data_IF_429660408080
#
_entry.id   IF_429660408080
#
_cell.length_a   1.000
_cell.length_b   1.000
_cell.length_c   1.000
_cell.angle_alpha   90.00
_cell.angle_beta   90.00
_cell.angle_gamma   90.00
#
_symmetry.space_group_name_H-M   'P 1'
#
loop_
_entity.id
_entity.type
_entity.pdbx_description
1 polymer ?
#
# COMPACT_ATOMS: atom_id res chain seq x y z
N UNK A 1 9.54 31.49 -92.04
CA UNK A 1 8.34 31.10 -92.46
C UNK A 1 8.45 29.47 -91.32
N UNK A 2 6.91 29.62 -91.39
CA UNK A 2 7.22 28.05 -90.22
C UNK A 2 7.92 26.71 -90.39
N UNK A 3 8.06 25.62 -89.46
CA UNK A 3 8.01 24.46 -89.55
C UNK A 3 7.76 24.08 -88.42
N UNK A 4 6.23 23.42 -88.03
CA UNK A 4 6.12 22.52 -87.08
C UNK A 4 6.86 21.22 -86.68
N UNK A 5 6.57 21.00 -85.82
CA UNK A 5 6.15 19.53 -85.54
C UNK A 5 5.59 19.09 -84.46
N UNK A 6 4.44 18.26 -84.46
CA UNK A 6 3.63 17.63 -83.82
C UNK A 6 4.22 16.66 -83.05
N UNK A 7 4.06 16.91 -81.91
CA UNK A 7 3.90 15.55 -80.62
C UNK A 7 2.57 15.67 -79.71
N UNK A 8 2.28 14.68 -79.88
CA UNK A 8 0.91 14.30 -78.70
C UNK A 8 1.40 14.10 -77.49
N UNK A 9 0.56 14.31 -76.32
CA UNK A 9 0.72 13.81 -75.03
C UNK A 9 -0.47 14.41 -73.89
N UNK A 10 -1.42 14.48 -73.74
CA UNK A 10 -2.27 13.83 -72.99
C UNK A 10 -2.07 14.54 -71.04
N UNK A 11 -3.18 14.82 -70.61
CA UNK A 11 -3.42 15.41 -69.73
C UNK A 11 -2.75 14.37 -68.44
N UNK A 12 -2.92 15.39 -67.50
CA UNK A 12 -2.95 15.36 -65.94
C UNK A 12 -2.90 16.29 -64.88
N UNK A 13 -3.91 16.96 -64.68
CA UNK A 13 -4.30 17.75 -63.64
C UNK A 13 -4.07 16.95 -62.14
N UNK A 14 -2.79 17.06 -61.31
CA UNK A 14 -2.69 16.83 -60.21
C UNK A 14 -2.59 17.46 -59.31
N UNK A 15 -3.41 17.87 -58.55
CA UNK A 15 -3.77 19.11 -57.42
C UNK A 15 -2.70 18.42 -56.25
N UNK A 16 -1.55 19.07 -55.63
CA UNK A 16 -1.07 18.41 -54.76
C UNK A 16 -1.25 19.07 -53.33
N UNK A 17 -2.01 18.62 -53.23
CA UNK A 17 -2.85 18.63 -51.32
C UNK A 17 -1.77 18.77 -50.50
N UNK A 18 -2.26 20.25 -50.31
CA UNK A 18 -1.47 21.02 -48.75
C UNK A 18 -0.91 19.21 -47.61
N UNK A 19 -0.09 19.90 -46.82
CA UNK A 19 0.57 18.70 -45.74
C UNK A 19 1.12 19.94 -44.94
N UNK A 20 -0.09 19.92 -43.84
CA UNK A 20 0.32 20.35 -42.45
C UNK A 20 1.13 19.62 -41.49
N UNK A 21 2.36 19.76 -41.90
CA UNK A 21 3.48 19.44 -41.07
C UNK A 21 3.52 19.83 -39.64
N UNK A 22 2.24 19.63 -38.84
CA UNK A 22 2.13 19.54 -37.36
C UNK A 22 2.45 18.30 -36.94
N UNK A 23 3.37 17.95 -36.55
CA UNK A 23 4.12 17.04 -36.14
C UNK A 23 3.09 16.69 -34.27
N UNK A 24 2.20 15.85 -34.57
CA UNK A 24 1.91 15.32 -32.91
C UNK A 24 3.10 15.12 -32.63
N UNK A 25 4.03 15.39 -31.33
CA UNK A 25 4.96 14.91 -30.63
C UNK A 25 3.96 13.62 -29.94
N UNK A 26 4.81 13.02 -29.95
CA UNK A 26 4.10 11.69 -28.42
C UNK A 26 4.65 12.46 -26.86
N UNK A 27 3.37 12.98 -26.71
CA UNK A 27 3.36 12.67 -24.91
C UNK A 27 3.25 11.80 -23.96
N UNK A 28 4.32 11.82 -22.83
CA UNK A 28 3.96 10.28 -22.33
C UNK A 28 3.02 10.88 -20.85
N UNK A 29 2.38 9.81 -20.48
CA UNK A 29 1.81 10.16 -19.34
C UNK A 29 2.14 9.17 -18.51
N UNK A 30 2.63 9.39 -17.14
CA UNK A 30 3.06 8.33 -16.37
C UNK A 30 2.38 8.25 -15.37
N UNK A 31 1.48 7.31 -15.34
CA UNK A 31 0.20 6.70 -14.04
C UNK A 31 1.14 6.55 -12.85
N UNK A 32 0.87 7.28 -11.63
CA UNK A 32 1.43 7.15 -10.59
C UNK A 32 0.31 6.70 -9.42
N UNK A 33 0.29 5.72 -8.49
CA UNK A 33 -1.02 5.27 -7.34
C UNK A 33 -0.36 6.62 -5.77
N UNK A 34 -1.63 7.23 -5.85
CA UNK A 34 -0.98 7.85 -4.68
C UNK A 34 -0.66 6.81 -3.28
N UNK A 35 0.44 7.20 -2.66
CA UNK A 35 0.68 6.13 -1.50
C UNK A 35 -0.55 6.54 -0.59
N UNK A 36 -1.09 5.52 -0.18
CA UNK A 36 -2.55 5.30 0.57
C UNK A 36 -2.56 5.91 2.21
N UNK A 37 -1.46 6.49 2.58
CA UNK A 37 -1.20 7.37 3.67
C UNK A 37 -1.30 9.03 3.78
N UNK A 38 -0.85 9.24 2.36
CA UNK A 38 -0.55 10.78 2.00
C UNK A 38 -1.41 11.95 2.09
N UNK A 39 -2.51 12.01 1.51
CA UNK A 39 -3.57 12.47 1.92
C UNK A 39 -3.64 13.11 3.33
N UNK A 40 -3.60 11.97 4.25
CA UNK A 40 -3.99 11.96 5.83
C UNK A 40 -2.69 12.71 6.60
N UNK A 41 -1.41 12.97 5.71
CA UNK A 41 -0.18 13.21 6.47
C UNK A 41 0.38 14.75 5.96
N UNK A 42 -0.38 15.33 5.38
CA UNK A 42 0.20 16.98 4.63
C UNK A 42 -0.69 17.61 4.15
N UNK A 43 -1.02 18.89 4.23
CA UNK A 43 -1.94 20.10 3.90
C UNK A 43 -1.61 20.24 2.51
N UNK A 44 -0.14 19.25 2.03
CA UNK A 44 0.08 19.87 0.68
C UNK A 44 -0.54 18.40 -0.66
N UNK A 45 -2.01 18.72 -1.16
CA UNK A 45 -2.07 17.72 -2.03
C UNK A 45 -1.07 17.52 -3.58
N UNK A 46 -0.94 16.00 -3.69
CA UNK A 46 -0.56 15.71 -5.09
C UNK A 46 -1.24 16.31 -6.17
N UNK A 47 -0.51 17.36 -6.92
CA UNK A 47 -1.06 18.06 -7.89
C UNK A 47 -0.66 17.16 -9.39
N UNK A 48 -1.42 17.11 -10.20
CA UNK A 48 -0.85 16.22 -11.59
C UNK A 48 0.02 17.62 -12.06
N UNK A 49 1.56 17.01 -12.88
CA UNK A 49 2.42 18.26 -13.60
C UNK A 49 3.40 17.62 -14.06
N UNK A 50 3.82 18.20 -15.22
CA UNK A 50 4.48 18.44 -15.97
C UNK A 50 6.24 18.09 -15.55
N UNK A 51 6.84 17.23 -15.48
CA UNK A 51 8.61 17.17 -15.06
C UNK A 51 9.25 17.95 -16.29
N UNK A 52 10.08 18.34 -15.57
CA UNK A 52 10.92 19.27 -17.02
C UNK A 52 11.67 18.48 -18.28
N UNK A 53 11.48 17.26 -18.18
CA UNK A 53 11.31 16.58 -19.53
C UNK A 53 10.24 16.37 -20.34
N UNK A 54 9.23 16.91 -20.33
CA UNK A 54 7.84 17.13 -20.40
C UNK A 54 6.71 15.95 -20.27
N UNK A 55 6.95 15.11 -19.34
CA UNK A 55 6.22 13.93 -18.81
C UNK A 55 5.07 14.28 -17.88
N UNK A 56 3.50 14.00 -18.68
CA UNK A 56 3.16 14.58 -17.40
C UNK A 56 2.28 13.23 -16.45
N UNK A 57 2.55 13.60 -14.87
CA UNK A 57 2.26 12.69 -14.03
C UNK A 57 1.04 12.97 -13.72
N UNK A 58 0.52 11.65 -13.61
CA UNK A 58 -1.15 11.77 -13.16
C UNK A 58 -1.17 10.76 -11.94
N UNK A 59 -1.60 11.25 -10.76
CA UNK A 59 -2.04 10.85 -9.94
C UNK A 59 -3.29 9.88 -9.71
N UNK A 60 -3.13 8.79 -9.57
CA UNK A 60 -4.51 7.97 -9.37
C UNK A 60 -4.95 7.97 -7.70
N UNK A 61 -6.32 7.53 -7.11
CA UNK A 61 -6.22 7.83 -5.90
C UNK A 61 -5.89 6.28 -5.47
N UNK A 62 -5.11 5.89 -4.01
CA UNK A 62 -5.16 4.52 -4.03
C UNK A 62 -6.95 4.14 -4.14
N UNK A 63 -6.70 2.35 -4.69
CA UNK A 63 -8.25 1.91 -4.15
C UNK A 63 -8.26 1.45 -2.84
N UNK A 64 -9.03 2.13 -2.13
CA UNK A 64 -9.76 1.70 -1.24
C UNK A 64 -9.45 -0.01 -0.87
N UNK A 65 -8.63 -0.40 0.08
CA UNK A 65 -8.70 -2.18 0.56
C UNK A 65 -10.34 -2.64 0.07
N UNK A 66 -10.55 -3.34 -1.15
CA UNK A 66 -11.81 -4.12 -1.09
C UNK A 66 -11.54 -4.89 0.02
N UNK A 67 -13.16 -5.28 0.05
CA UNK A 67 -13.71 -5.90 1.34
C UNK A 67 -12.79 -7.38 1.41
N UNK A 68 -13.09 -7.94 -0.06
CA UNK A 68 -12.38 -9.24 -0.60
C UNK A 68 -11.34 -8.90 0.21
N UNK A 69 -10.09 -8.09 0.35
CA UNK A 69 -8.81 -8.53 0.73
C UNK A 69 -8.49 -8.71 2.09
N UNK A 70 -9.75 -8.34 3.10
CA UNK A 70 -10.37 -9.04 4.36
C UNK A 70 -11.13 -10.41 4.86
N UNK A 71 -11.12 -11.31 3.66
CA UNK A 71 -11.81 -12.70 3.28
C UNK A 71 -10.55 -13.82 3.02
N UNK A 72 -10.28 -14.72 3.98
CA UNK A 72 -9.83 -16.20 3.47
C UNK A 72 -10.36 -17.51 3.41
N UNK A 73 -10.71 -18.09 2.71
CA UNK A 73 -11.12 -18.97 2.39
C UNK A 73 -10.55 -20.30 3.36
N UNK A 74 -11.01 -20.92 4.63
CA UNK A 74 -10.14 -21.56 5.55
C UNK A 74 -10.90 -22.82 5.39
N UNK A 75 -10.43 -23.63 4.97
CA UNK A 75 -11.56 -25.33 5.31
C UNK A 75 -12.94 -25.23 4.87
N UNK A 76 -13.06 -24.38 3.97
CA UNK A 76 -14.24 -24.29 3.10
C UNK A 76 -15.04 -22.84 3.53
N UNK A 77 -14.87 -22.54 4.95
CA UNK A 77 -15.42 -21.29 5.35
C UNK A 77 -14.74 -20.18 5.07
N UNK A 78 -15.64 -19.07 5.06
CA UNK A 78 -15.14 -17.64 4.57
C UNK A 78 -14.51 -17.13 6.19
N UNK A 79 -13.39 -16.65 6.10
CA UNK A 79 -12.57 -16.10 7.45
C UNK A 79 -12.44 -14.84 7.06
N UNK A 80 -12.95 -13.70 8.22
CA UNK A 80 -13.07 -12.39 7.89
C UNK A 80 -11.93 -12.07 9.02
N UNK A 81 -10.98 -11.70 8.47
CA UNK A 81 -10.20 -10.90 9.70
C UNK A 81 -10.59 -9.31 10.67
N UNK A 82 -11.49 -8.96 9.62
CA UNK A 82 -12.39 -7.41 10.19
C UNK A 82 -13.69 -7.73 9.66
N UNK A 83 -14.64 -7.72 10.51
CA UNK A 83 -15.78 -7.50 10.58
C UNK A 83 -16.38 -6.03 11.22
N UNK A 84 -16.76 -5.90 10.57
CA UNK A 84 -18.10 -4.27 11.05
C UNK A 84 -19.27 -4.89 11.23
N UNK A 85 -20.38 -4.78 12.75
CA UNK A 85 -21.67 -4.91 13.03
C UNK A 85 -22.24 -3.84 12.13
N UNK A 86 -23.61 -3.81 12.53
CA UNK A 86 -24.49 -2.67 11.82
C UNK A 86 -24.48 -1.92 12.91
N UNK A 87 -23.94 -2.03 14.33
CA UNK A 87 -24.25 -0.88 15.52
C UNK A 87 -22.59 -0.33 15.04
N UNK A 88 -21.96 -0.51 14.49
CA UNK A 88 -20.64 0.07 14.32
C UNK A 88 -19.28 -0.88 15.16
N UNK A 89 -19.72 -2.01 15.79
CA UNK A 89 -19.03 -2.68 16.37
C UNK A 89 -17.85 -3.25 15.68
N UNK A 90 -16.44 -3.11 15.64
CA UNK A 90 -15.37 -3.62 14.92
C UNK A 90 -14.51 -5.04 15.53
N UNK A 91 -14.91 -6.31 14.92
CA UNK A 91 -14.04 -7.28 15.43
C UNK A 91 -12.38 -7.17 14.66
N UNK A 92 -12.16 -7.96 15.08
CA UNK A 92 -10.30 -7.93 14.27
C UNK A 92 -10.13 -9.62 14.63
N UNK A 93 -9.84 -10.74 13.87
CA UNK A 93 -9.66 -11.61 14.16
C UNK A 93 -8.29 -12.50 13.37
N UNK A 94 -7.12 -13.01 13.63
CA UNK A 94 -6.13 -13.02 13.28
C UNK A 94 -5.32 -14.81 13.53
N UNK A 95 -5.48 -15.40 12.73
CA UNK A 95 -5.18 -16.88 13.13
C UNK A 95 -3.46 -17.01 11.66
N UNK A 96 -3.22 -15.95 10.88
CA UNK A 96 -2.29 -16.45 10.70
C UNK A 96 -1.26 -15.29 10.83
N UNK A 97 -0.12 -14.72 10.59
CA UNK A 97 0.73 -13.57 10.72
C UNK A 97 0.55 -12.88 9.95
N UNK A 98 0.08 -12.93 8.51
CA UNK A 98 -0.42 -12.22 7.73
C UNK A 98 -1.74 -11.15 8.42
N UNK A 99 -2.43 -11.78 8.67
CA UNK A 99 -3.75 -11.53 9.25
C UNK A 99 -3.34 -10.02 10.40
N UNK A 100 -2.98 -10.41 11.40
CA UNK A 100 -1.78 -9.08 12.26
C UNK A 100 -1.39 -8.35 11.48
N UNK A 101 -0.33 -8.77 10.67
CA UNK A 101 -0.06 -7.69 9.67
C UNK A 101 -0.83 -6.31 8.82
N UNK A 102 -1.97 -7.15 8.36
CA UNK A 102 -2.82 -6.91 7.56
C UNK A 102 -3.89 -5.79 8.71
N UNK A 103 -4.76 -6.66 9.67
CA UNK A 103 -4.72 -5.68 10.62
C UNK A 103 -4.46 -4.35 11.83
N UNK A 104 -3.15 -5.09 11.76
CA UNK A 104 -2.07 -3.65 12.40
C UNK A 104 -2.25 -2.37 11.40
N UNK A 105 -2.21 -3.23 10.33
CA UNK A 105 -1.63 -1.67 9.23
C UNK A 105 -3.23 -1.16 9.14
N UNK A 106 -4.09 -1.96 9.05
CA UNK A 106 -5.60 -1.32 9.02
C UNK A 106 -5.90 -0.03 10.21
N UNK A 107 -5.66 -0.37 11.53
CA UNK A 107 -5.59 0.01 12.69
C UNK A 107 -4.52 1.69 12.77
N UNK A 108 -3.37 1.36 12.18
CA UNK A 108 -2.48 2.31 11.80
C UNK A 108 -2.73 3.45 10.92
N UNK A 109 -3.69 3.11 9.91
CA UNK A 109 -4.43 3.77 8.83
C UNK A 109 -5.50 4.36 9.28
N UNK A 110 -6.35 3.96 10.15
CA UNK A 110 -7.53 4.79 10.83
C UNK A 110 -7.15 5.47 12.10
N UNK A 111 -5.86 5.20 12.75
CA UNK A 111 -6.00 6.07 14.22
C UNK A 111 -6.94 5.35 14.67
N UNK A 112 -7.51 3.63 14.45
CA UNK A 112 -7.95 2.68 16.23
C UNK A 112 -6.96 2.39 16.62
N UNK A 113 -6.12 3.26 17.25
CA UNK A 113 -5.19 3.01 18.65
C UNK A 113 -5.57 1.80 19.82
N UNK A 114 -6.96 2.48 19.95
CA UNK A 114 -8.44 1.80 21.23
C UNK A 114 -7.93 0.42 20.70
N UNK A 115 -8.48 -0.16 19.22
CA UNK A 115 -9.31 -0.95 18.46
C UNK A 115 -7.91 -2.39 18.70
N UNK A 116 -6.51 -1.83 18.07
CA UNK A 116 -5.18 -2.40 18.28
C UNK A 116 -4.94 -2.59 19.56
N UNK A 117 -4.88 -2.11 20.51
CA UNK A 117 -5.03 -2.11 22.00
C UNK A 117 -6.21 -3.68 22.23
N UNK A 118 -7.24 -3.11 22.06
CA UNK A 118 -7.95 -3.69 22.82
C UNK A 118 -7.74 -5.44 22.41
N UNK A 119 -7.68 -5.44 20.93
CA UNK A 119 -8.00 -7.10 20.48
C UNK A 119 -6.72 -7.72 19.40
N UNK A 120 -5.53 -6.89 19.12
CA UNK A 120 -4.65 -7.29 18.55
C UNK A 120 -3.11 -7.04 19.72
N UNK A 121 -3.27 -6.43 20.26
CA UNK A 121 -1.82 -6.32 21.45
C UNK A 121 -1.76 -7.37 22.16
N UNK A 122 -0.40 -8.34 22.26
CA UNK A 122 -0.83 -9.21 22.86
C UNK A 122 -1.04 -8.79 24.68
N UNK A 123 -1.27 -10.02 25.47
CA UNK A 123 -1.27 -9.64 26.53
C UNK A 123 -0.03 -9.12 27.39
N UNK A 124 1.14 -9.76 26.95
CA UNK A 124 2.38 -9.24 27.45
C UNK A 124 2.75 -7.59 27.34
N UNK A 125 2.36 -7.55 26.47
CA UNK A 125 3.07 -5.81 26.08
C UNK A 125 1.78 -5.03 26.16
N UNK A 126 0.65 -5.39 26.42
CA UNK A 126 -0.65 -4.54 27.11
C UNK A 126 -0.03 -4.70 28.80
N UNK A 127 0.03 -5.41 29.45
CA UNK A 127 0.65 -6.01 30.82
C UNK A 127 1.96 -4.78 31.09
N UNK A 128 2.57 -4.71 30.12
CA UNK A 128 3.84 -3.74 30.21
C UNK A 128 3.59 -2.24 30.25
N UNK A 129 2.37 -1.68 29.33
CA UNK A 129 2.15 -0.60 29.31
C UNK A 129 1.03 -0.22 30.59
N UNK A 130 0.16 -1.11 30.99
CA UNK A 130 -0.59 -0.67 31.59
C UNK A 130 0.01 -0.66 32.89
N UNK A 131 1.46 -1.18 33.57
CA UNK A 131 1.99 -1.36 34.51
C UNK A 131 3.07 -0.01 34.60
N UNK A 132 2.69 0.88 33.37
CA UNK A 132 3.09 2.48 33.87
C UNK A 132 2.13 3.42 34.02
N UNK A 133 2.59 4.40 34.83
CA UNK A 133 1.63 5.38 35.19
C UNK A 133 0.33 5.69 34.00
N UNK A 134 1.27 6.04 32.74
CA UNK A 134 0.25 6.27 31.71
C UNK A 134 -0.68 5.55 30.76
N UNK A 135 -0.28 4.21 31.27
CA UNK A 135 -1.40 3.03 30.64
C UNK A 135 -0.74 2.98 28.99
N UNK A 136 -2.78 3.14 28.43
CA UNK A 136 -3.09 3.16 27.34
C UNK A 136 -2.38 4.57 26.26
N UNK A 137 -2.10 5.46 27.36
CA UNK A 137 -1.71 7.01 26.62
C UNK A 137 -0.49 6.88 26.75
N UNK A 138 0.00 6.14 27.13
CA UNK A 138 1.85 6.05 26.95
C UNK A 138 2.03 5.39 25.60
N UNK A 139 0.98 4.09 25.55
CA UNK A 139 1.06 3.12 24.30
C UNK A 139 0.65 3.85 23.21
N UNK A 140 -0.34 4.94 23.20
CA UNK A 140 -1.17 5.95 21.95
C UNK A 140 0.23 6.97 21.47
N UNK A 141 0.86 7.29 22.79
CA UNK A 141 1.76 8.38 22.53
C UNK A 141 2.99 7.32 22.13
N UNK A 142 3.49 6.54 21.92
CA UNK A 142 4.61 5.89 21.01
C UNK A 142 4.13 5.38 19.64
N UNK A 143 2.95 4.92 19.76
CA UNK A 143 2.20 4.09 18.22
C UNK A 143 2.41 6.02 17.32
N UNK A 144 1.61 6.97 18.12
CA UNK A 144 1.73 8.27 17.42
C UNK A 144 3.31 8.71 16.85
N UNK A 145 3.83 8.42 17.65
CA UNK A 145 5.37 9.28 17.41
C UNK A 145 6.12 8.54 15.95
N UNK A 146 5.73 7.13 16.24
CA UNK A 146 6.40 6.11 15.06
C UNK A 146 5.73 5.90 13.88
N UNK A 147 4.20 5.97 14.02
CA UNK A 147 3.20 5.98 12.98
C UNK A 147 3.30 5.38 11.84
N UNK A 148 4.12 6.47 11.13
CA UNK A 148 4.90 6.42 9.54
C UNK A 148 5.67 5.47 9.00
N UNK A 149 6.26 5.16 9.59
CA UNK A 149 7.45 4.19 9.84
C UNK A 149 7.01 2.81 10.23
N UNK A 150 6.43 2.74 11.17
CA UNK A 150 5.92 1.23 11.26
C UNK A 150 4.50 1.47 10.30
N UNK A 151 3.71 1.77 9.67
CA UNK A 151 2.63 1.46 8.42
C UNK A 151 3.26 1.20 7.19
N UNK A 152 4.82 2.23 6.85
CA UNK A 152 5.33 1.84 6.24
C UNK A 152 6.08 0.37 6.12
N UNK A 153 6.79 0.03 7.06
CA UNK A 153 6.97 -1.20 7.19
C UNK A 153 5.73 -2.26 7.11
N UNK A 154 4.98 -2.36 8.02
CA UNK A 154 3.59 -3.18 7.42
C UNK A 154 2.94 -3.04 6.32
N UNK A 155 3.07 -2.17 5.38
CA UNK A 155 2.54 -2.49 4.12
C UNK A 155 3.33 -2.99 3.44
N UNK A 156 4.51 -2.66 3.73
CA UNK A 156 5.72 -3.43 2.62
C UNK A 156 5.92 -4.84 2.70
N UNK A 157 5.41 -5.60 4.31
CA UNK A 157 5.72 -6.89 4.73
C UNK A 157 4.54 -7.60 4.16
N UNK A 158 2.85 -6.78 4.32
CA UNK A 158 1.55 -7.05 3.23
C UNK A 158 1.68 -7.29 2.11
N UNK A 159 2.41 -6.18 0.96
CA UNK A 159 2.68 -6.15 -0.37
C UNK A 159 3.88 -7.39 -0.56
N UNK A 160 4.83 -7.38 0.46
CA UNK A 160 6.04 -8.52 0.18
C UNK A 160 5.37 -9.88 -0.13
N UNK A 161 5.15 -10.12 0.56
CA UNK A 161 4.34 -11.44 0.97
C UNK A 161 3.81 -12.42 -0.11
N UNK A 162 3.33 -11.70 -1.27
CA UNK A 162 3.15 -12.22 -2.41
C UNK A 162 4.43 -12.31 -3.44
N UNK A 163 5.44 -11.58 -3.15
CA UNK A 163 6.56 -11.71 -3.73
C UNK A 163 7.81 -12.08 -3.21
N UNK A 164 7.63 -13.19 -2.02
CA UNK A 164 8.49 -14.02 -1.16
C UNK A 164 9.57 -12.76 -0.46
N UNK A 165 8.98 -12.01 -0.12
CA UNK A 165 10.08 -10.68 0.13
C UNK A 165 9.95 -10.61 1.93
N UNK A 166 8.95 -11.44 2.42
CA UNK A 166 8.76 -11.24 3.81
C UNK A 166 9.38 -12.66 4.64
N UNK A 167 10.48 -12.92 5.07
CA UNK A 167 10.89 -13.85 6.10
C UNK A 167 10.20 -14.63 7.12
N UNK A 168 9.58 -15.42 7.48
CA UNK A 168 9.01 -15.87 8.61
C UNK A 168 9.98 -16.75 9.57
N UNK A 169 10.12 -16.44 10.15
CA UNK A 169 10.62 -17.54 11.21
C UNK A 169 9.73 -17.85 12.64
N UNK A 170 9.83 -18.92 13.07
CA UNK A 170 9.00 -19.42 14.18
C UNK A 170 10.06 -19.99 15.16
N UNK A 171 10.38 -19.53 16.78
CA UNK A 171 11.11 -19.69 17.07
C UNK A 171 10.43 -21.18 18.26
N UNK A 172 11.45 -21.74 18.91
CA UNK A 172 11.16 -22.69 20.03
C UNK A 172 9.77 -22.79 20.34
N UNK A 173 9.65 -21.44 20.96
CA UNK A 173 8.44 -21.20 22.16
C UNK A 173 7.16 -20.49 21.48
N UNK A 174 7.11 -20.49 20.21
CA UNK A 174 6.14 -20.34 19.20
C UNK A 174 6.18 -19.13 18.93
N UNK A 175 7.05 -18.25 18.93
CA UNK A 175 7.06 -16.62 18.46
C UNK A 175 7.22 -16.67 17.30
N UNK A 176 6.64 -15.98 16.72
CA UNK A 176 6.78 -15.13 15.09
C UNK A 176 7.38 -14.20 14.58
N UNK A 177 8.49 -14.67 14.17
CA UNK A 177 9.23 -13.05 13.79
C UNK A 177 8.95 -13.18 12.27
N UNK A 178 8.46 -11.74 11.88
CA UNK A 178 8.54 -11.82 10.39
C UNK A 178 9.56 -10.24 9.90
N UNK A 179 10.37 -10.81 9.09
CA UNK A 179 11.34 -9.16 8.54
C UNK A 179 11.40 -9.69 6.90
N UNK A 180 12.00 -8.04 6.91
CA UNK A 180 11.99 -8.02 4.83
C UNK A 180 12.95 -8.87 4.67
N UNK A 181 13.23 -9.20 3.24
CA UNK A 181 14.52 -9.84 2.91
C UNK A 181 15.55 -8.84 2.95
N UNK A 182 16.92 -9.45 3.42
CA UNK A 182 18.11 -8.70 3.51
C UNK A 182 18.13 -7.20 2.56
N UNK A 183 17.95 -7.23 1.32
CA UNK A 183 18.05 -6.15 0.33
C UNK A 183 16.98 -5.09 0.61
N UNK A 184 15.81 -5.79 1.30
CA UNK A 184 15.09 -4.39 1.55
C UNK A 184 14.95 -3.75 2.93
N UNK A 185 15.70 -4.76 3.91
CA UNK A 185 15.60 -4.19 5.06
C UNK A 185 16.51 -3.24 5.65
N UNK A 186 17.36 -2.71 5.40
CA UNK A 186 17.92 -1.14 5.23
C UNK A 186 17.58 0.00 5.24
N UNK A 187 15.87 -0.43 3.90
CA UNK A 187 15.24 0.69 3.75
C UNK A 187 14.43 1.31 5.05
N UNK A 188 14.15 0.52 6.07
CA UNK A 188 12.85 0.70 6.89
C UNK A 188 13.64 1.13 8.56
N UNK A 189 13.23 1.75 8.85
CA UNK A 189 13.47 2.29 10.56
C UNK A 189 13.50 0.91 11.03
N UNK A 190 11.95 0.69 11.81
CA UNK A 190 11.48 -0.49 11.57
C UNK A 190 12.01 -2.03 11.17
N UNK A 191 12.57 -3.24 11.60
CA UNK A 191 13.02 -4.26 10.90
C UNK A 191 12.18 -5.66 11.63
N UNK A 192 11.70 -5.52 12.57
CA UNK A 192 10.95 -7.08 12.57
C UNK A 192 9.59 -6.73 13.23
N UNK A 193 8.43 -7.54 13.19
CA UNK A 193 7.54 -7.29 13.40
C UNK A 193 6.97 -8.58 14.41
N UNK A 194 6.92 -8.87 15.65
CA UNK A 194 6.74 -9.88 16.45
C UNK A 194 5.58 -10.53 17.13
N UNK A 195 5.32 -11.93 16.79
CA UNK A 195 4.07 -11.92 17.00
C UNK A 195 4.03 -13.15 17.86
N UNK A 196 2.75 -13.13 18.70
CA UNK A 196 2.68 -14.62 19.71
C UNK A 196 1.45 -14.90 19.70
N UNK A 197 1.36 -16.26 20.19
CA UNK A 197 0.17 -17.36 20.11
C UNK A 197 -0.83 -17.28 21.23
N UNK A 198 -1.65 -16.45 21.26
CA UNK A 198 -2.56 -16.53 22.21
C UNK A 198 -4.47 -16.86 22.20
N UNK A 199 -4.89 -17.75 22.55
CA UNK A 199 -6.09 -18.17 23.22
C UNK A 199 -6.07 -18.85 21.37
N UNK A 200 -5.75 -18.99 21.18
CA UNK A 200 -5.38 -19.78 19.68
C UNK A 200 -5.84 -18.86 18.45
N UNK A 201 -5.31 -17.97 18.77
CA UNK A 201 -4.91 -16.22 17.94
C UNK A 201 -4.02 -15.92 18.16
N UNK A 202 -3.20 -15.26 17.03
CA UNK A 202 -2.08 -14.53 16.83
C UNK A 202 -1.97 -13.18 17.36
N UNK A 203 -1.27 -13.02 17.99
CA UNK A 203 -1.23 -11.16 18.66
C UNK A 203 -0.29 -10.49 18.38
N UNK A 204 -0.14 -9.34 17.89
CA UNK A 204 1.03 -8.38 17.89
C UNK A 204 1.44 -8.07 19.27
N UNK A 205 2.80 -8.31 18.96
CA UNK A 205 3.97 -8.42 20.22
C UNK A 205 4.37 -7.02 20.16
N UNK A 206 5.41 -6.61 19.38
CA UNK A 206 5.87 -5.83 18.82
C UNK A 206 6.37 -5.30 17.41
N UNK A 207 6.72 -4.12 17.06
CA UNK A 207 7.38 -3.66 15.72
C UNK A 207 8.81 -3.26 16.41
N UNK A 208 9.60 -3.56 15.98
CA UNK A 208 10.77 -2.95 16.50
C UNK A 208 11.88 -2.90 15.23
#
# INVERSE_FOLDING_TARGET
MRRFPQQIRWSLLVAVSGIMAGGCKPYVIEYRTKPSYYDQMTTSSFKNGTTQDGVEIRWLEPERIAPDSMEERIGGEVFRIREEADDGTVTLRAKTPRHVLVNALACFRNNEYDLLWDQMLSSSTRSFYESQEDGFEAYEKDLRKHRRDMAALLNRMVVGQTFNEVIIETGDDGTVYCFLCQRLRPEFKFKEVVIVSEDRELKLHTIR
#
